data_IF_398977773016
#
_entry.id   IF_398977773016
#
_cell.length_a   1.000
_cell.length_b   1.000
_cell.length_c   1.000
_cell.angle_alpha   90.00
_cell.angle_beta   90.00
_cell.angle_gamma   90.00
#
_symmetry.space_group_name_H-M   'P 1'
#
loop_
_entity.id
_entity.type
_entity.pdbx_description
1 polymer ?
#
# COMPACT_ATOMS: atom_id res chain seq x y z
N UNK A 1 0.67 -13.87 -36.03
CA UNK A 1 1.20 -14.28 -34.79
C UNK A 1 -0.05 -13.22 -33.71
N UNK A 2 -1.11 -13.45 -33.40
CA UNK A 2 -2.38 -12.90 -32.31
C UNK A 2 -1.33 -13.04 -31.05
N UNK A 3 -1.29 -11.81 -30.71
CA UNK A 3 -1.03 -11.98 -29.45
C UNK A 3 -2.50 -12.07 -28.37
N UNK A 4 -2.38 -13.52 -27.80
CA UNK A 4 -3.58 -13.75 -27.23
C UNK A 4 -3.72 -12.91 -25.79
N UNK A 5 -3.94 -11.97 -25.68
CA UNK A 5 -4.08 -11.07 -24.97
C UNK A 5 -4.86 -10.72 -23.30
N UNK A 6 -5.52 -12.52 -23.55
CA UNK A 6 -6.10 -12.60 -22.23
C UNK A 6 -4.69 -12.86 -21.09
N UNK A 7 -4.43 -11.65 -20.20
CA UNK A 7 -4.00 -11.96 -19.39
C UNK A 7 -4.85 -11.55 -18.37
N UNK A 8 -5.00 -12.73 -17.93
CA UNK A 8 -6.11 -12.87 -16.84
C UNK A 8 -5.65 -12.12 -15.54
N UNK A 9 -6.19 -10.48 -15.38
CA UNK A 9 -6.12 -9.45 -14.41
C UNK A 9 -6.21 -10.16 -13.39
N UNK A 10 -5.40 -9.90 -12.25
CA UNK A 10 -5.32 -10.74 -10.94
C UNK A 10 -6.82 -10.96 -10.42
N UNK A 11 -7.01 -11.60 -10.04
CA UNK A 11 -8.84 -11.41 -9.47
C UNK A 11 -8.80 -10.33 -8.32
N UNK A 12 -7.73 -10.27 -8.03
CA UNK A 12 -7.64 -9.59 -6.79
C UNK A 12 -7.97 -7.68 -7.03
N UNK A 13 -8.85 -6.75 -6.29
CA UNK A 13 -8.73 -5.68 -6.84
C UNK A 13 -7.47 -5.15 -6.16
N UNK A 14 -6.66 -3.76 -6.89
CA UNK A 14 -5.74 -2.91 -6.48
C UNK A 14 -5.57 -2.41 -4.71
N UNK A 15 -6.81 -2.02 -4.33
CA UNK A 15 -6.85 -1.44 -3.29
C UNK A 15 -7.22 -2.49 -1.88
N UNK A 16 -7.46 -3.90 -1.85
CA UNK A 16 -7.09 -4.67 -1.26
C UNK A 16 -5.64 -5.63 -1.46
N UNK A 17 -4.91 -5.45 -2.30
CA UNK A 17 -3.87 -6.18 -3.11
C UNK A 17 -2.76 -6.43 -1.60
N UNK A 18 -2.57 -5.05 -0.92
CA UNK A 18 -1.62 -4.98 -0.04
C UNK A 18 -1.88 -6.26 1.22
N UNK A 19 -2.51 -6.28 1.78
CA UNK A 19 -3.83 -6.85 2.46
C UNK A 19 -3.43 -8.54 1.67
N UNK A 20 -3.80 -8.91 0.59
CA UNK A 20 -3.76 -10.12 0.14
C UNK A 20 -2.54 -10.36 0.05
N UNK A 21 -1.62 -9.88 -0.26
CA UNK A 21 -0.43 -10.17 -0.12
C UNK A 21 0.60 -10.75 1.14
N UNK A 22 0.05 -10.56 2.28
CA UNK A 22 0.31 -10.98 3.80
C UNK A 22 -0.33 -12.11 3.65
N UNK A 23 -1.93 -12.00 3.91
CA UNK A 23 -2.28 -13.21 3.88
C UNK A 23 -2.10 -14.12 2.75
N UNK A 24 -1.93 -14.31 1.66
CA UNK A 24 -1.72 -15.38 0.97
C UNK A 24 -0.24 -15.97 1.10
N UNK A 25 0.73 -14.86 1.91
CA UNK A 25 1.98 -15.27 2.31
C UNK A 25 2.00 -16.47 3.80
N UNK A 26 0.89 -15.40 4.66
CA UNK A 26 0.48 -16.08 6.00
C UNK A 26 -0.38 -17.61 5.74
N UNK A 27 -0.79 -17.87 4.90
CA UNK A 27 -1.48 -18.96 4.47
C UNK A 27 -0.55 -20.20 3.97
N UNK A 28 0.29 -19.84 2.95
CA UNK A 28 1.45 -20.79 2.31
C UNK A 28 2.80 -20.69 3.67
N UNK A 29 2.86 -20.05 4.94
CA UNK A 29 3.73 -20.70 5.97
C UNK A 29 2.50 -21.08 6.78
N UNK A 30 1.63 -21.70 6.57
CA UNK A 30 0.51 -22.74 7.37
C UNK A 30 -0.12 -22.34 8.79
N UNK A 31 -0.29 -20.83 8.34
CA UNK A 31 -0.38 -19.99 9.82
C UNK A 31 -1.97 -19.90 9.73
N UNK A 32 -2.75 -19.97 10.72
CA UNK A 32 -4.05 -19.63 11.14
C UNK A 32 -4.25 -18.08 11.11
N UNK A 33 -5.50 -18.02 10.13
CA UNK A 33 -5.28 -16.52 9.73
C UNK A 33 -6.74 -16.05 10.02
N UNK A 34 -7.18 -14.56 10.62
CA UNK A 34 -8.07 -13.95 10.97
C UNK A 34 -8.03 -12.46 10.37
N UNK A 35 -8.72 -12.46 9.20
CA UNK A 35 -8.47 -11.31 8.81
C UNK A 35 -10.32 -10.68 8.35
N UNK A 36 -10.25 -9.76 8.96
CA UNK A 36 -11.02 -8.54 9.19
C UNK A 36 -11.28 -7.28 8.31
N UNK A 37 -12.33 -6.50 8.02
CA UNK A 37 -12.60 -5.67 7.50
C UNK A 37 -11.49 -4.35 7.19
N UNK A 38 -10.74 -3.79 6.64
CA UNK A 38 -10.04 -3.10 6.25
C UNK A 38 -8.82 -3.76 6.02
N UNK A 39 -8.22 -4.53 5.92
CA UNK A 39 -7.24 -5.51 5.56
C UNK A 39 -6.52 -5.61 6.94
N UNK A 40 -7.32 -5.45 7.97
CA UNK A 40 -6.75 -5.72 9.26
C UNK A 40 -6.52 -7.94 8.98
N UNK A 41 -5.19 -8.13 9.42
CA UNK A 41 -4.99 -9.76 9.28
C UNK A 41 -4.34 -9.77 10.95
N UNK A 42 -4.72 -11.04 11.33
CA UNK A 42 -4.18 -11.45 12.70
C UNK A 42 -3.59 -13.04 12.48
N UNK A 43 -2.58 -13.50 12.67
CA UNK A 43 -2.35 -14.72 12.30
C UNK A 43 -1.52 -15.16 13.41
N UNK A 44 -1.25 -16.90 14.07
CA UNK A 44 -0.68 -17.67 14.77
C UNK A 44 -1.10 -18.68 14.14
N UNK A 45 -0.24 -20.36 15.06
CA UNK A 45 -0.06 -21.45 14.72
C UNK A 45 -1.25 -22.28 15.14
N UNK A 46 -2.00 -22.11 16.00
CA UNK A 46 -3.32 -22.90 16.07
C UNK A 46 -4.30 -22.19 16.65
N UNK A 47 -4.02 -21.11 16.32
CA UNK A 47 -5.50 -19.62 16.37
C UNK A 47 -5.07 -18.67 15.95
N UNK A 48 -5.66 -17.59 15.02
CA UNK A 48 -5.52 -16.40 15.16
C UNK A 48 -5.33 -15.22 16.40
N UNK A 49 -6.03 -16.26 17.38
CA UNK A 49 -5.89 -15.37 18.63
C UNK A 49 -5.70 -16.17 19.88
N UNK A 50 -4.91 -15.53 20.50
CA UNK A 50 -3.95 -14.33 20.81
C UNK A 50 -3.17 -14.36 19.34
N UNK A 51 -2.54 -13.47 18.62
CA UNK A 51 -2.21 -13.03 17.55
C UNK A 51 -0.77 -13.32 17.79
N UNK A 52 -0.25 -13.90 16.55
CA UNK A 52 1.52 -13.95 17.01
C UNK A 52 2.23 -12.87 15.94
N UNK A 53 1.95 -12.86 15.03
CA UNK A 53 2.36 -11.37 14.06
C UNK A 53 0.71 -11.01 13.88
N UNK A 54 0.84 -9.38 13.30
CA UNK A 54 -0.31 -9.04 12.77
C UNK A 54 0.17 -7.61 11.54
N UNK A 55 -1.05 -7.44 10.45
CA UNK A 55 -0.91 -6.65 10.18
C UNK A 55 -1.99 -5.71 9.40
N UNK A 56 -1.70 -4.62 9.23
CA UNK A 56 -2.84 -3.44 8.83
C UNK A 56 -2.85 -3.03 7.60
N UNK A 57 -3.46 -3.42 6.34
CA UNK A 57 -2.61 -2.36 5.13
C UNK A 57 -1.44 -2.88 4.25
N UNK A 58 -1.18 -4.64 4.82
CA UNK A 58 -0.15 -5.07 5.11
C UNK A 58 1.28 -4.50 5.40
N UNK A 59 0.72 -3.25 6.40
CA UNK A 59 1.69 -2.62 7.08
C UNK A 59 2.01 -3.69 8.54
N UNK A 60 3.00 -4.08 8.87
CA UNK A 60 3.18 -5.01 9.81
C UNK A 60 3.22 -4.17 10.96
N UNK A 61 2.60 -4.77 12.04
CA UNK A 61 2.77 -4.38 13.74
C UNK A 61 4.08 -3.91 14.12
N UNK A 62 5.27 -4.42 13.85
CA UNK A 62 6.30 -3.58 14.07
C UNK A 62 6.99 -2.19 13.73
N UNK A 63 6.00 -1.71 12.74
CA UNK A 63 5.92 0.06 12.14
C UNK A 63 5.06 0.35 13.40
N UNK A 64 5.55 1.33 14.55
CA UNK A 64 4.76 2.04 15.30
C UNK A 64 4.20 3.29 14.67
N UNK A 65 2.70 3.46 15.54
CA UNK A 65 1.41 4.29 14.90
C UNK A 65 2.43 5.59 14.63
N UNK A 66 3.19 6.11 15.45
CA UNK A 66 4.46 7.32 15.42
C UNK A 66 4.63 7.33 13.89
N UNK A 67 5.43 5.75 13.80
CA UNK A 67 6.39 6.04 12.41
C UNK A 67 5.27 6.06 11.29
N UNK A 68 4.15 5.56 11.07
CA UNK A 68 3.32 5.68 9.99
C UNK A 68 2.87 7.08 9.98
N UNK A 69 2.68 7.84 10.91
CA UNK A 69 2.12 9.13 10.55
C UNK A 69 3.21 9.94 10.37
N UNK A 70 4.46 9.93 10.67
CA UNK A 70 5.28 10.39 10.08
C UNK A 70 6.15 10.09 8.80
N UNK A 71 5.86 8.97 8.60
CA UNK A 71 6.02 8.86 6.68
C UNK A 71 4.66 9.71 6.12
N UNK A 72 3.30 9.66 6.54
CA UNK A 72 2.56 10.33 5.84
C UNK A 72 2.27 11.80 5.82
N UNK A 73 3.33 12.61 7.16
CA UNK A 73 3.98 14.12 6.70
C UNK A 73 4.79 14.05 5.97
N UNK A 74 4.54 14.65 4.57
CA UNK A 74 6.12 14.69 3.57
C UNK A 74 6.58 15.57 4.12
N UNK A 75 6.60 16.44 5.35
CA UNK A 75 7.55 17.36 6.01
C UNK A 75 8.44 17.15 6.83
N UNK A 76 7.82 16.62 7.54
CA UNK A 76 8.80 15.82 8.90
C UNK A 76 9.41 14.70 8.64
N UNK A 77 8.91 13.95 7.43
CA UNK A 77 9.52 12.95 6.25
C UNK A 77 10.86 13.14 5.72
N UNK A 78 10.70 14.54 4.87
CA UNK A 78 11.88 15.29 4.98
C UNK A 78 13.20 15.89 5.87
N UNK A 79 12.10 15.99 6.66
CA UNK A 79 13.29 16.50 7.48
C UNK A 79 13.82 15.50 8.23
N UNK A 80 13.63 14.48 8.35
CA UNK A 80 14.13 13.50 9.09
C UNK A 80 15.01 12.64 8.44
N UNK A 81 14.98 12.71 6.73
CA UNK A 81 15.58 12.25 5.95
C UNK A 81 17.20 13.23 5.64
N UNK A 82 16.77 14.38 5.62
CA UNK A 82 17.57 15.36 5.60
C UNK A 82 18.54 15.45 7.13
N UNK A 83 18.15 14.88 7.83
CA UNK A 83 18.82 14.67 9.43
C UNK A 83 19.54 13.68 8.88
N UNK A 84 19.60 12.67 8.52
CA UNK A 84 20.27 11.38 8.09
C UNK A 84 21.18 11.35 7.20
N UNK A 85 21.27 12.73 6.49
CA UNK A 85 22.47 13.29 5.47
C UNK A 85 22.09 12.56 4.12
N UNK A 86 20.09 11.95 3.96
CA UNK A 86 19.99 11.46 2.79
C UNK A 86 19.74 13.24 1.83
N UNK A 87 20.01 12.76 0.33
CA UNK A 87 19.43 14.01 -0.33
C UNK A 87 18.14 13.59 -0.55
N UNK A 88 17.25 14.61 -0.68
CA UNK A 88 16.35 15.20 -1.26
C UNK A 88 15.84 16.35 -2.02
N UNK A 89 14.51 16.52 -2.79
CA UNK A 89 14.84 17.61 -3.58
C UNK A 89 14.15 18.75 -2.94
N UNK A 90 15.24 19.91 -3.52
CA UNK A 90 14.84 21.66 -2.75
C UNK A 90 13.36 22.29 -2.40
N UNK A 91 13.08 21.82 -1.83
CA UNK A 91 11.40 21.93 -1.52
C UNK A 91 11.27 22.94 -0.16
N UNK A 92 9.50 23.45 -0.45
CA UNK A 92 9.42 24.69 0.48
C UNK A 92 7.42 23.95 0.68
N UNK A 93 6.92 24.75 1.75
CA UNK A 93 5.67 24.02 2.37
C UNK A 93 5.06 25.41 2.11
N UNK A 94 3.53 25.65 1.90
CA UNK A 94 2.60 27.39 1.53
C UNK A 94 1.57 26.76 1.67
N UNK A 95 0.85 27.29 2.57
CA UNK A 95 -0.60 27.59 2.33
C UNK A 95 -1.36 28.31 1.59
N UNK A 96 -3.03 27.78 1.13
CA UNK A 96 -3.57 28.55 0.00
C UNK A 96 -3.51 29.80 -0.09
N UNK A 97 -3.42 30.15 1.17
CA UNK A 97 -3.45 31.71 1.92
C UNK A 97 -2.29 32.12 1.16
N UNK A 98 -0.76 31.82 1.37
CA UNK A 98 0.36 31.87 0.49
C UNK A 98 0.75 31.99 -0.49
N UNK A 99 -0.17 31.36 -1.41
CA UNK A 99 0.11 31.38 -2.55
C UNK A 99 0.89 32.17 -3.49
N UNK A 100 1.28 33.27 -3.54
CA UNK A 100 1.35 34.18 -4.39
C UNK A 100 3.38 34.06 -3.74
N UNK A 101 3.34 34.24 -2.56
CA UNK A 101 4.94 33.75 -1.68
C UNK A 101 5.24 32.45 -2.25
N UNK A 102 4.36 31.58 -2.74
CA UNK A 102 4.97 30.61 -3.21
C UNK A 102 5.36 30.83 -4.62
N UNK A 103 4.65 31.24 -5.53
CA UNK A 103 5.17 31.98 -6.94
C UNK A 103 6.43 32.36 -6.89
N UNK A 104 6.48 33.65 -5.63
CA UNK A 104 7.78 34.41 -5.27
C UNK A 104 9.26 33.13 -5.06
N UNK A 105 8.91 32.31 -4.57
CA UNK A 105 9.93 31.72 -4.07
C UNK A 105 10.46 30.71 -5.28
N UNK A 106 9.52 30.05 -5.78
CA UNK A 106 9.69 29.59 -6.95
C UNK A 106 10.59 30.02 -8.28
N UNK A 107 9.90 31.99 -7.97
CA UNK A 107 10.80 32.51 -9.56
C UNK A 107 11.87 33.01 -8.70
N UNK A 108 12.64 32.99 -7.23
CA UNK A 108 13.85 33.48 -6.79
C UNK A 108 14.83 31.42 -7.01
N UNK A 109 14.50 30.59 -6.65
CA UNK A 109 14.58 29.71 -6.66
C UNK A 109 13.87 28.32 -6.07
N UNK A 110 13.89 27.26 -6.69
CA UNK A 110 14.39 26.80 -7.63
C UNK A 110 14.06 26.73 -8.84
N UNK A 111 13.56 27.62 -9.15
CA UNK A 111 13.18 28.08 -10.74
C UNK A 111 12.07 27.23 -10.87
N UNK A 112 11.12 27.05 -12.46
CA UNK A 112 10.10 25.88 -13.15
C UNK A 112 10.87 24.72 -14.12
N UNK A 113 10.57 24.11 -13.80
CA UNK A 113 9.58 23.84 -13.56
C UNK A 113 9.39 22.93 -12.28
N UNK A 114 8.36 22.52 -11.32
CA UNK A 114 8.31 22.53 -10.01
C UNK A 114 6.61 21.31 -9.97
N UNK A 115 7.30 20.65 -9.08
CA UNK A 115 5.98 19.28 -8.12
C UNK A 115 5.30 19.83 -7.23
N UNK A 116 3.96 19.93 -7.14
CA UNK A 116 3.48 20.47 -6.45
C UNK A 116 2.67 19.04 -5.32
N UNK A 117 2.32 18.84 -4.24
CA UNK A 117 2.56 17.76 -3.60
C UNK A 117 1.35 18.24 -2.52
N UNK A 118 0.19 17.47 -1.93
CA UNK A 118 -0.08 17.86 -0.75
C UNK A 118 0.64 17.55 0.35
N UNK A 119 0.60 17.89 1.52
CA UNK A 119 2.27 18.00 2.72
C UNK A 119 1.41 16.48 3.12
N UNK A 120 0.09 16.52 4.13
CA UNK A 120 -0.13 14.98 4.93
C UNK A 120 -1.26 14.13 3.86
N UNK A 121 -0.88 12.96 3.59
CA UNK A 121 -1.58 12.54 2.95
C UNK A 121 -1.66 11.14 2.74
N UNK A 122 -2.49 10.59 2.65
CA UNK A 122 -1.63 8.39 2.13
C UNK A 122 -1.06 8.51 0.98
N UNK A 123 0.16 7.87 0.82
CA UNK A 123 0.54 7.48 -0.31
C UNK A 123 0.60 6.54 -0.86
N UNK A 124 0.50 7.71 -2.60
CA UNK A 124 0.89 8.42 -2.84
C UNK A 124 -0.41 9.89 -2.95
N UNK A 125 -0.01 10.89 -1.78
CA UNK A 125 -0.88 12.24 -1.95
C UNK A 125 -0.80 12.46 -3.24
N UNK A 126 -2.31 13.17 -3.85
CA UNK A 126 -2.18 13.68 -6.01
C UNK A 126 -0.91 14.43 -5.75
N UNK A 127 0.07 14.32 -6.68
CA UNK A 127 1.43 14.98 -6.96
C UNK A 127 0.81 15.36 -8.51
N UNK A 128 1.39 16.73 -8.80
CA UNK A 128 0.72 17.50 -9.89
C UNK A 128 2.34 17.94 -10.43
N UNK A 129 2.76 16.78 -11.32
CA UNK A 129 3.96 17.25 -12.07
C UNK A 129 3.93 18.43 -13.54
N UNK A 130 5.36 19.08 -13.68
CA UNK A 130 5.58 20.14 -15.05
C UNK A 130 4.79 21.37 -14.49
N UNK A 131 4.65 21.72 -13.54
CA UNK A 131 3.99 22.97 -13.14
C UNK A 131 5.11 23.67 -13.38
N UNK A 132 4.87 25.06 -14.57
CA UNK A 132 5.90 25.72 -15.17
C UNK A 132 5.52 27.03 -15.56
N UNK A 133 4.55 27.96 -14.31
CA UNK A 133 4.28 29.10 -14.65
C UNK A 133 3.41 29.07 -13.18
N UNK A 134 3.06 30.46 -12.74
CA UNK A 134 1.98 31.00 -11.47
C UNK A 134 0.70 30.31 -11.70
N UNK A 135 0.38 30.48 -12.87
CA UNK A 135 -1.06 30.20 -13.49
C UNK A 135 -1.45 28.92 -13.03
N UNK A 136 -0.58 28.04 -13.80
CA UNK A 136 -0.21 26.21 -13.47
C UNK A 136 0.41 25.87 -12.36
N UNK A 137 0.47 26.65 -11.33
CA UNK A 137 0.55 26.66 -9.77
C UNK A 137 -0.43 26.96 -8.60
N UNK A 138 -0.83 27.96 -9.30
CA UNK A 138 -2.70 27.94 -8.50
C UNK A 138 -3.52 27.24 -9.23
N UNK A 139 -3.67 26.98 -10.54
CA UNK A 139 -4.49 25.77 -10.90
C UNK A 139 -4.30 24.31 -9.97
N UNK A 140 -2.38 23.58 -10.00
CA UNK A 140 -2.39 22.38 -9.24
C UNK A 140 -2.97 22.93 -7.83
N UNK A 141 -2.54 24.14 -7.10
CA UNK A 141 -3.01 24.17 -5.70
C UNK A 141 -4.48 24.06 -5.95
N UNK A 142 -5.50 24.53 -6.89
CA UNK A 142 -6.87 24.08 -6.48
C UNK A 142 -7.23 23.11 -6.92
N UNK A 143 -6.89 21.92 -8.14
CA UNK A 143 -7.01 20.72 -7.94
C UNK A 143 -7.01 19.87 -6.70
N UNK A 144 -5.50 19.94 -5.94
CA UNK A 144 -4.76 19.47 -4.84
C UNK A 144 -5.85 19.25 -3.56
N UNK A 145 -6.53 20.82 -3.58
CA UNK A 145 -7.10 21.35 -2.35
C UNK A 145 -8.69 20.77 -2.51
N UNK A 146 -9.13 19.94 -3.58
CA UNK A 146 -10.22 19.81 -3.99
C UNK A 146 -10.53 18.66 -2.90
N UNK A 147 -12.06 17.53 -2.55
CA UNK A 147 -11.83 16.81 -1.66
C UNK A 147 -13.46 15.91 -2.31
N UNK A 148 -12.99 14.76 -1.91
CA UNK A 148 -14.51 13.20 -2.79
C UNK A 148 -15.25 13.57 -1.36
N UNK A 149 -16.40 13.40 -1.95
CA UNK A 149 -17.31 12.84 -0.82
C UNK A 149 -17.00 11.42 -0.24
N UNK A 150 -16.24 10.86 -0.88
CA UNK A 150 -15.97 9.56 -0.17
C UNK A 150 -14.61 9.25 0.48
N UNK A 151 -14.12 10.43 0.76
CA UNK A 151 -13.14 10.88 2.01
C UNK A 151 -13.48 11.31 3.54
N UNK A 152 -14.93 11.89 3.12
CA UNK A 152 -15.49 12.06 4.74
C UNK A 152 -15.94 11.39 5.95
N UNK A 153 -15.69 9.98 5.12
CA UNK A 153 -16.32 8.66 6.22
C UNK A 153 -15.61 7.73 6.17
N UNK A 154 -15.12 7.36 7.26
CA UNK A 154 -13.73 5.88 7.39
C UNK A 154 -14.25 5.06 6.82
N UNK A 155 -13.57 4.21 5.89
CA UNK A 155 -14.15 3.30 5.37
C UNK A 155 -14.98 3.40 3.76
N UNK A 156 -15.63 4.46 3.30
CA UNK A 156 -16.19 4.92 2.39
C UNK A 156 -15.04 5.00 0.94
N UNK A 157 -13.90 5.94 1.58
CA UNK A 157 -13.32 5.26 0.42
C UNK A 157 -11.97 4.21 0.45
N UNK A 158 -12.12 3.35 -0.05
CA UNK A 158 -11.12 2.15 -0.25
C UNK A 158 -10.33 2.17 -0.29
N UNK A 159 -9.64 3.22 -0.95
CA UNK A 159 -7.95 3.58 -1.54
C UNK A 159 -7.70 4.04 0.12
N UNK A 160 -8.02 4.54 1.30
CA UNK A 160 -7.50 4.91 2.34
C UNK A 160 -7.33 3.84 3.80
N UNK A 161 -6.15 4.01 3.88
CA UNK A 161 -6.02 3.01 4.72
C UNK A 161 -6.60 3.35 6.37
N UNK A 162 -7.28 2.73 6.77
CA UNK A 162 -8.24 2.71 8.41
C UNK A 162 -7.68 3.79 9.43
N UNK A 163 -6.46 4.33 9.22
CA UNK A 163 -5.31 4.22 10.33
C UNK A 163 -4.82 5.58 10.12
N UNK A 164 -5.20 6.19 8.68
CA UNK A 164 -4.40 7.21 8.16
C UNK A 164 -4.98 8.63 8.67
N UNK A 165 -4.09 9.15 9.09
CA UNK A 165 -4.31 10.39 10.52
C UNK A 165 -4.86 11.48 9.60
N UNK A 166 -5.48 11.58 8.59
CA UNK A 166 -5.93 12.71 7.09
C UNK A 166 -7.29 13.29 7.44
N UNK A 167 -7.80 13.18 8.85
CA UNK A 167 -8.92 13.55 8.67
C UNK A 167 -9.02 15.25 8.58
N UNK A 168 -8.39 16.12 7.05
CA UNK A 168 -8.46 17.20 7.17
C UNK A 168 -10.36 17.78 7.03
N UNK A 169 -10.30 18.07 8.13
CA UNK A 169 -11.97 19.41 8.28
C UNK A 169 -12.32 19.80 6.60
N UNK A 170 -13.40 19.83 5.97
CA UNK A 170 -13.97 20.46 4.56
C UNK A 170 -14.27 21.94 4.86
N UNK A 171 -14.26 22.84 4.03
CA UNK A 171 -14.95 23.70 3.68
C UNK A 171 -15.88 23.75 2.55
N UNK A 172 -16.58 24.38 1.96
CA UNK A 172 -17.45 24.74 0.85
C UNK A 172 -17.08 26.17 0.30
N UNK A 173 -16.37 26.02 -1.02
CA UNK A 173 -15.82 26.92 -1.70
C UNK A 173 -17.25 27.88 -2.31
N UNK A 174 -16.42 28.79 -3.37
CA UNK A 174 -17.65 30.27 -3.61
C UNK A 174 -18.63 29.41 -4.36
N UNK A 175 -17.70 28.32 -5.67
CA UNK A 175 -18.08 27.17 -6.31
C UNK A 175 -19.22 25.80 -6.01
N UNK A 176 -19.20 25.43 -4.69
CA UNK A 176 -19.84 24.58 -4.00
C UNK A 176 -18.69 23.02 -4.05
N UNK A 177 -17.99 23.60 -4.50
CA UNK A 177 -16.57 22.21 -3.82
C UNK A 177 -16.35 22.07 -2.41
N UNK A 178 -16.62 20.82 -2.55
CA UNK A 178 -15.55 20.30 -0.92
C UNK A 178 -14.23 20.37 -1.29
N UNK A 179 -13.74 21.47 0.02
CA UNK A 179 -12.49 22.14 -0.36
C UNK A 179 -11.59 21.43 1.10
N UNK A 180 -10.23 21.54 1.29
CA UNK A 180 -9.28 21.57 2.30
C UNK A 180 -9.69 22.59 2.75
N UNK A 181 -9.41 23.17 4.53
CA UNK A 181 -9.12 24.49 4.86
C UNK A 181 -8.56 25.20 4.21
N UNK A 182 -8.01 26.43 3.94
CA UNK A 182 -7.33 27.45 3.67
C UNK A 182 -5.96 27.00 4.41
N UNK A 183 -5.95 26.77 5.55
CA UNK A 183 -4.53 26.27 6.16
C UNK A 183 -3.29 24.70 5.60
N UNK A 184 -4.58 24.30 4.92
CA UNK A 184 -4.04 23.05 4.54
C UNK A 184 -2.73 23.42 3.92
N UNK A 185 -1.31 22.77 3.78
CA UNK A 185 0.17 22.88 3.46
C UNK A 185 -0.03 22.08 2.16
N UNK A 186 0.67 22.23 1.06
CA UNK A 186 1.00 21.80 0.15
C UNK A 186 2.77 22.09 -0.12
N UNK A 187 3.53 21.24 -0.70
CA UNK A 187 4.42 20.93 -0.46
C UNK A 187 5.01 21.33 -1.90
N UNK A 188 5.70 22.19 -1.76
CA UNK A 188 6.36 22.48 -3.78
C UNK A 188 7.94 22.08 -3.86
N UNK A 189 7.94 21.36 -4.82
CA UNK A 189 9.60 20.98 -5.08
C UNK A 189 10.09 21.64 -6.04
N UNK A 190 11.27 21.26 -6.53
CA UNK A 190 12.38 21.08 -8.13
C UNK A 190 11.91 20.00 -8.42
N UNK A 191 11.23 20.12 -9.40
CA UNK A 191 10.96 18.54 -10.35
C UNK A 191 12.79 18.34 -10.56
N UNK A 192 12.83 17.23 -10.57
CA UNK A 192 13.94 16.52 -10.99
C UNK A 192 13.94 15.60 -11.94
N UNK A 193 15.01 15.26 -13.12
CA UNK A 193 14.68 14.77 -14.18
C UNK A 193 15.90 13.60 -13.50
N UNK A 194 16.02 12.47 -14.73
CA UNK A 194 16.33 10.95 -14.19
C UNK A 194 15.26 9.61 -14.17
N UNK A 195 15.92 8.45 -14.01
CA UNK A 195 15.50 7.12 -14.01
C UNK A 195 14.61 7.50 -12.54
N UNK A 196 13.21 7.42 -12.71
CA UNK A 196 12.32 6.84 -11.52
C UNK A 196 12.24 5.76 -10.99
N UNK A 197 13.03 5.39 -9.79
CA UNK A 197 13.20 3.92 -9.38
C UNK A 197 12.36 4.02 -8.07
N UNK A 198 11.59 2.64 -7.89
CA UNK A 198 10.95 2.43 -6.30
C UNK A 198 11.39 1.31 -5.76
N UNK A 199 11.91 1.09 -4.50
CA UNK A 199 12.77 0.12 -3.94
C UNK A 199 11.47 0.26 -2.42
N UNK A 200 11.27 -1.16 -2.57
CA UNK A 200 10.58 -2.06 -1.41
C UNK A 200 11.95 -2.16 -0.16
N UNK A 201 11.80 -1.64 1.02
CA UNK A 201 12.47 -2.43 1.69
C UNK A 201 12.09 -2.46 2.88
N UNK A 202 12.49 -3.77 3.67
CA UNK A 202 11.68 -4.08 4.52
C UNK A 202 13.06 -4.55 5.64
N UNK A 203 12.69 -4.36 7.23
CA UNK A 203 14.31 -4.88 7.85
C UNK A 203 15.56 -4.50 7.32
N UNK A 204 15.82 -5.05 6.88
CA UNK A 204 17.12 -5.42 6.68
C UNK A 204 17.50 -6.07 5.33
N UNK A 205 16.30 -5.92 4.25
CA UNK A 205 16.21 -6.47 2.75
C UNK A 205 15.77 -5.22 1.93
N UNK A 206 15.98 -5.25 0.98
CA UNK A 206 15.25 -4.75 0.04
C UNK A 206 14.67 -5.59 -1.16
N UNK A 207 13.53 -7.09 -1.10
CA UNK A 207 13.25 -7.29 -1.79
C UNK A 207 13.03 -7.57 -3.46
N UNK A 208 12.43 -5.94 -3.42
CA UNK A 208 12.09 -5.70 -5.40
C UNK A 208 12.24 -4.51 -5.30
N UNK A 209 12.59 -3.85 -6.55
CA UNK A 209 12.69 -2.78 -7.05
C UNK A 209 12.65 -2.65 -8.43
N UNK A 210 11.63 -1.32 -9.15
CA UNK A 210 11.19 -1.19 -10.77
C UNK A 210 11.17 0.01 -10.83
N UNK A 211 11.49 0.39 -12.08
CA UNK A 211 11.54 1.67 -12.86
C UNK A 211 10.19 2.07 -12.97
N UNK A 212 10.06 3.17 -12.42
CA UNK A 212 8.64 3.85 -12.82
C UNK A 212 8.76 5.01 -13.87
N UNK A 213 7.20 4.73 -14.88
CA UNK A 213 7.24 5.72 -15.26
C UNK A 213 6.58 7.09 -14.81
N UNK A 214 7.60 8.33 -15.04
CA UNK A 214 7.08 9.48 -13.61
C UNK A 214 5.89 10.12 -14.52
N UNK A 215 4.74 9.43 -15.63
CA UNK A 215 3.48 10.64 -15.83
C UNK A 215 2.15 9.48 -16.01
N UNK A 216 2.86 8.16 -15.85
CA UNK A 216 1.63 7.75 -15.09
C UNK A 216 1.85 7.08 -13.81
N UNK A 217 3.27 7.07 -13.17
CA UNK A 217 3.06 6.75 -12.02
C UNK A 217 2.51 4.99 -12.31
N UNK A 218 3.33 4.31 -13.11
CA UNK A 218 2.87 3.10 -13.53
C UNK A 218 4.22 1.95 -13.39
N UNK A 219 4.56 1.16 -12.50
CA UNK A 219 5.67 0.52 -13.30
C UNK A 219 5.92 0.05 -14.60
N UNK A 220 7.54 -0.31 -14.65
CA UNK A 220 7.64 -0.61 -16.65
C UNK A 220 8.21 -1.57 -16.65
N UNK A 221 9.58 -1.66 -15.58
CA UNK A 221 10.23 -2.92 -15.48
C UNK A 221 9.93 -3.38 -13.98
N UNK A 222 11.09 -4.44 -13.51
CA UNK A 222 11.62 -4.78 -12.77
C UNK A 222 13.10 -4.60 -13.06
N UNK A 223 13.75 -3.96 -11.82
CA UNK A 223 15.39 -4.04 -11.38
C UNK A 223 16.26 -4.36 -10.66
N UNK A 224 15.46 -5.33 -9.83
CA UNK A 224 15.94 -5.86 -8.79
C UNK A 224 16.82 -6.38 -8.63
N UNK A 225 17.37 -6.93 -9.73
CA UNK A 225 18.97 -7.88 -10.46
C UNK A 225 20.09 -7.13 -10.54
N UNK A 226 19.57 -5.62 -11.52
CA UNK A 226 20.23 -4.72 -12.33
C UNK A 226 20.61 -3.97 -11.46
N UNK A 227 20.06 -3.54 -10.20
CA UNK A 227 19.74 -2.18 -9.33
C UNK A 227 20.97 -2.64 -8.39
N UNK A 228 21.87 -0.93 -8.59
CA UNK A 228 23.56 -0.94 -7.86
C UNK A 228 23.24 -1.66 -6.05
N UNK A 229 23.63 -1.98 -5.21
CA UNK A 229 23.61 -2.44 -4.71
C UNK A 229 23.53 -1.24 -3.44
N UNK A 230 24.17 -0.04 -3.75
CA UNK A 230 24.72 1.31 -3.13
C UNK A 230 22.94 2.06 -2.86
N UNK A 231 22.20 1.61 -3.95
CA UNK A 231 20.40 1.82 -3.05
C UNK A 231 19.74 0.84 -2.44
N UNK A 232 20.12 -0.05 -2.35
CA UNK A 232 19.78 -0.74 -1.44
C UNK A 232 20.18 -0.23 -0.28
N UNK A 233 21.49 0.45 0.14
CA UNK A 233 21.40 0.91 1.02
C UNK A 233 21.60 2.65 1.21
N UNK A 234 21.06 3.07 0.59
CA UNK A 234 20.17 4.60 0.42
C UNK A 234 18.63 4.19 1.07
N UNK A 235 17.88 3.20 0.38
CA UNK A 235 16.43 3.23 0.79
C UNK A 235 16.19 2.04 2.07
N UNK A 236 17.60 1.25 2.57
CA UNK A 236 17.27 0.65 3.99
C UNK A 236 17.76 2.15 5.27
N UNK A 237 18.85 2.74 4.67
CA UNK A 237 18.73 4.21 4.95
C UNK A 237 17.56 5.07 5.33
N UNK A 238 17.03 5.34 4.18
CA UNK A 238 15.78 5.91 4.40
C UNK A 238 14.49 5.43 5.39
N UNK A 239 14.71 4.00 5.40
CA UNK A 239 13.29 3.45 6.65
C UNK A 239 14.27 4.12 7.98
N UNK A 240 15.16 3.52 8.31
CA UNK A 240 15.40 3.44 9.59
C UNK A 240 16.00 5.19 10.18
N UNK A 241 15.78 5.81 8.92
CA UNK A 241 15.88 7.45 9.35
C UNK A 241 14.16 7.88 9.57
N UNK A 242 13.66 7.39 9.65
CA UNK A 242 12.16 7.00 10.49
C UNK A 242 12.01 6.35 11.22
N UNK A 243 12.20 6.91 12.83
CA UNK A 243 12.06 5.87 13.86
C UNK A 243 10.84 5.27 13.99
N UNK A 244 11.04 4.05 14.05
CA UNK A 244 10.06 2.53 14.47
C UNK A 244 9.35 2.66 12.96
N UNK A 245 9.39 2.83 12.19
CA UNK A 245 9.27 2.62 10.75
C UNK A 245 10.04 1.08 10.27
N UNK A 246 9.59 0.26 10.19
CA UNK A 246 9.51 -1.65 9.77
C UNK A 246 10.08 -1.90 8.40
N UNK A 247 8.89 -1.17 7.63
CA UNK A 247 8.96 -1.44 6.14
C UNK A 247 8.82 -0.25 5.73
N UNK A 248 9.14 0.13 3.69
CA UNK A 248 8.61 1.08 3.11
C UNK A 248 8.91 0.79 1.81
N UNK A 249 8.05 1.54 1.00
CA UNK A 249 8.17 1.90 -0.55
C UNK A 249 9.53 3.36 -0.30
N UNK A 250 10.83 3.26 -1.36
CA UNK A 250 11.02 4.39 -1.35
C UNK A 250 11.33 4.69 -2.51
N UNK A 251 11.13 6.05 -3.26
CA UNK A 251 11.11 6.49 -4.32
C UNK A 251 12.18 7.48 -4.65
N UNK A 252 13.02 6.74 -5.50
CA UNK A 252 13.89 7.79 -6.06
C UNK A 252 14.38 7.89 -7.30
N UNK A 253 14.66 9.15 -7.69
CA UNK A 253 15.32 10.33 -9.09
C UNK A 253 16.60 9.91 -9.12
N UNK A 254 17.35 9.01 -9.88
CA UNK A 254 18.67 8.60 -10.01
C UNK A 254 19.38 8.95 -11.50
N UNK A 255 20.38 9.05 -12.45
CA UNK A 255 20.96 8.90 -13.46
C UNK A 255 20.99 7.77 -14.40
N UNK A 256 21.11 6.71 -13.47
CA UNK A 256 21.56 5.29 -14.20
C UNK A 256 21.42 4.45 -12.87
N UNK A 257 20.74 3.18 -12.68
CA UNK A 257 20.60 2.50 -11.71
C UNK A 257 21.40 1.14 -11.50
N UNK A 258 22.21 1.46 -12.17
CA UNK A 258 23.49 0.40 -12.84
C UNK A 258 24.81 0.96 -12.31
N UNK A 259 24.75 2.00 -11.71
CA UNK A 259 25.74 2.75 -11.42
C UNK A 259 25.85 3.03 -9.90
N UNK A 260 27.03 3.49 -9.09
CA UNK A 260 26.88 3.33 -7.60
C UNK A 260 26.53 5.04 -7.37
N UNK A 261 25.64 4.78 -6.01
CA UNK A 261 24.71 6.04 -5.47
C UNK A 261 25.86 7.53 -5.68
N UNK A 262 27.26 7.18 -4.92
CA UNK A 262 28.34 7.92 -4.77
C UNK A 262 28.46 8.48 -6.11
N UNK A 263 28.81 8.23 -7.31
CA UNK A 263 29.16 8.61 -8.53
C UNK A 263 28.39 9.50 -9.25
N UNK A 264 26.84 9.09 -8.43
CA UNK A 264 25.85 10.12 -9.44
C UNK A 264 24.84 11.11 -8.66
N UNK A 265 24.26 11.61 -9.29
CA UNK A 265 23.12 12.57 -8.27
C UNK A 265 22.34 11.58 -7.87
N UNK A 266 21.31 11.55 -7.00
CA UNK A 266 20.18 11.18 -6.74
C UNK A 266 19.87 11.57 -5.64
N UNK A 267 17.86 11.36 -5.20
CA UNK A 267 17.53 12.21 -4.53
C UNK A 267 16.23 11.34 -4.31
N UNK A 268 15.94 10.86 -2.35
CA UNK A 268 14.84 10.24 -2.52
C UNK A 268 13.23 11.24 -2.59
N UNK A 269 12.51 10.85 -3.49
CA UNK A 269 11.32 12.36 -3.93
C UNK A 269 10.06 11.56 -2.96
N UNK A 270 9.74 10.35 -2.76
CA UNK A 270 8.73 9.50 -2.14
C UNK A 270 9.42 8.62 -1.26
N UNK A 271 9.14 8.66 0.43
CA UNK A 271 8.70 6.90 1.36
C UNK A 271 7.22 7.22 1.62
N UNK A 272 7.01 5.80 1.64
CA UNK A 272 5.49 5.75 2.07
C UNK A 272 5.39 4.41 2.71
N UNK A 273 4.74 4.27 3.79
CA UNK A 273 4.95 3.01 4.90
C UNK A 273 4.07 1.69 3.93
N UNK A 274 3.28 2.21 3.28
CA UNK A 274 2.51 1.15 2.81
C UNK A 274 3.48 0.49 1.92
N UNK A 275 3.16 -0.87 1.44
CA UNK A 275 3.95 -2.16 0.58
C UNK A 275 3.91 -1.38 -0.94
N UNK A 276 2.76 -1.43 -1.14
CA UNK A 276 1.90 -0.94 -2.26
C UNK A 276 2.08 -2.05 -3.53
N UNK A 277 2.06 -3.22 -3.14
CA UNK A 277 2.70 -4.20 -3.51
C UNK A 277 1.65 -4.37 -5.12
N UNK A 278 0.57 -3.87 -5.26
CA UNK A 278 -0.13 -3.48 -6.52
C UNK A 278 0.83 -3.11 -7.97
N UNK A 279 1.34 -2.09 -7.22
CA UNK A 279 2.01 -1.54 -8.54
C UNK A 279 3.23 -2.42 -8.66
N UNK A 280 4.06 -2.58 -8.28
CA UNK A 280 5.08 -3.85 -8.16
C UNK A 280 4.63 -4.95 -9.23
N UNK A 281 3.74 -5.43 -9.04
CA UNK A 281 2.82 -6.21 -9.38
C UNK A 281 2.32 -6.33 -11.12
N UNK A 282 1.89 -5.19 -11.30
CA UNK A 282 1.51 -4.67 -13.18
C UNK A 282 3.49 -5.18 -13.80
N UNK A 283 4.53 -5.22 -13.05
CA UNK A 283 5.67 -4.64 -13.75
C UNK A 283 6.08 -6.66 -13.99
N UNK A 284 5.41 -7.44 -12.52
CA UNK A 284 5.84 -8.68 -12.61
C UNK A 284 4.50 -9.59 -11.47
N UNK A 285 3.94 -10.11 -11.63
CA UNK A 285 3.09 -10.71 -10.45
C UNK A 285 4.06 -11.38 -9.62
N UNK A 286 5.14 -11.98 -9.57
CA UNK A 286 5.66 -12.35 -8.53
C UNK A 286 6.60 -11.49 -7.62
N UNK A 287 6.23 -10.20 -8.14
CA UNK A 287 7.38 -8.91 -7.17
C UNK A 287 6.47 -8.71 -5.87
N UNK A 288 5.17 -9.13 -6.31
CA UNK A 288 3.81 -8.68 -5.21
C UNK A 288 4.21 -9.57 -4.29
N UNK A 289 4.56 -11.21 -4.26
CA UNK A 289 4.98 -12.33 -3.63
C UNK A 289 6.00 -12.18 -3.18
N UNK A 290 7.08 -11.85 -3.41
CA UNK A 290 8.25 -11.49 -2.66
C UNK A 290 7.69 -10.51 -1.72
N UNK A 291 7.36 -9.11 -2.06
CA UNK A 291 6.64 -8.18 -0.91
C UNK A 291 5.92 -8.90 0.59
N UNK A 292 5.04 -9.63 0.29
CA UNK A 292 4.45 -9.93 1.45
C UNK A 292 4.95 -11.89 1.86
N UNK A 293 6.05 -12.07 1.43
CA UNK A 293 6.53 -13.23 1.63
C UNK A 293 7.85 -12.86 2.72
N UNK A 294 8.19 -11.52 2.22
CA UNK A 294 9.32 -10.45 3.33
C UNK A 294 8.37 -10.10 4.17
N UNK A 295 7.27 -9.57 4.15
CA UNK A 295 6.71 -8.66 5.25
C UNK A 295 6.36 -9.79 6.65
N UNK A 296 6.08 -11.40 5.94
CA UNK A 296 5.43 -12.19 6.92
C UNK A 296 6.82 -13.09 7.29
N UNK A 297 8.05 -12.92 6.85
CA UNK A 297 9.17 -13.30 7.56
C UNK A 297 9.86 -12.77 8.07
N UNK A 298 9.67 -11.17 8.08
CA UNK A 298 10.18 -9.89 8.54
C UNK A 298 9.40 -10.40 10.22
N UNK A 299 8.09 -10.03 9.97
CA UNK A 299 7.36 -9.65 11.41
C UNK A 299 7.55 -10.87 12.05
N UNK A 300 7.31 -12.51 11.50
CA UNK A 300 7.89 -13.29 12.00
C UNK A 300 9.16 -14.02 13.21
N UNK A 301 9.82 -13.24 12.63
CA UNK A 301 11.46 -13.03 12.90
C UNK A 301 11.05 -11.74 14.57
N UNK A 302 10.50 -10.53 14.45
CA UNK A 302 10.33 -9.39 15.12
C UNK A 302 9.51 -10.41 16.35
N UNK A 303 8.95 -11.22 16.10
CA UNK A 303 7.60 -12.26 17.14
C UNK A 303 8.50 -13.52 17.67
N UNK A 304 9.53 -13.98 17.27
CA UNK A 304 10.25 -14.99 17.30
C UNK A 304 9.36 -15.88 16.88
N UNK A 305 8.61 -16.08 15.84
CA UNK A 305 7.95 -17.22 15.47
C UNK A 305 8.74 -18.11 14.57
N UNK A 306 9.05 -19.58 14.49
CA UNK A 306 9.78 -20.05 13.55
C UNK A 306 8.82 -20.39 12.36
N UNK A 307 8.87 -19.97 11.04
CA UNK A 307 8.10 -20.06 10.28
C UNK A 307 8.11 -21.50 9.52
N UNK A 308 7.02 -22.64 9.30
CA UNK A 308 7.55 -23.57 8.62
C UNK A 308 7.88 -23.49 7.06
N UNK A 309 8.11 -24.51 6.28
CA UNK A 309 8.09 -23.87 5.07
C UNK A 309 6.94 -24.11 4.39
N UNK A 310 7.38 -23.25 3.20
CA UNK A 310 5.79 -22.56 2.26
C UNK A 310 5.08 -23.89 1.80
N UNK A 311 4.03 -24.18 1.91
CA UNK A 311 3.30 -24.95 1.27
C UNK A 311 1.99 -24.31 -0.28
N UNK A 312 2.43 -25.50 -0.80
CA UNK A 312 1.80 -24.66 -2.45
C UNK A 312 -0.17 -25.17 -2.50
N UNK A 313 0.34 -26.08 -1.73
CA UNK A 313 -1.74 -26.12 -1.81
C UNK A 313 -1.91 -26.44 -0.32
N UNK A 314 -2.59 -26.14 0.36
CA UNK A 314 -3.53 -26.15 1.21
C UNK A 314 -4.74 -26.42 1.37
N UNK A 315 -5.51 -27.15 2.89
CA UNK A 315 -6.85 -27.08 3.42
C UNK A 315 -6.86 -26.32 4.32
N UNK A 316 -8.28 -25.70 4.47
CA UNK A 316 -8.42 -24.86 5.54
C UNK A 316 -9.50 -25.22 5.65
N UNK A 317 -10.02 -24.82 7.12
CA UNK A 317 -11.44 -24.84 7.94
C UNK A 317 -11.08 -23.37 7.67
N UNK A 318 -12.64 -22.87 7.11
CA UNK A 318 -13.46 -21.67 7.02
C UNK A 318 -14.50 -21.35 7.69
N UNK A 319 -14.24 -20.25 8.18
CA UNK A 319 -15.24 -19.30 9.23
C UNK A 319 -15.81 -18.27 9.26
N UNK A 320 -16.65 -17.35 8.23
CA UNK A 320 -17.20 -16.56 7.62
C UNK A 320 -18.36 -15.85 8.72
N UNK A 321 -18.23 -14.88 9.63
CA UNK A 321 -19.11 -14.40 10.23
C UNK A 321 -19.73 -12.87 10.46
N UNK A 322 -20.68 -12.64 10.87
CA UNK A 322 -21.59 -11.40 10.43
C UNK A 322 -22.59 -10.92 9.29
N UNK A 323 -22.66 -12.01 8.16
CA UNK A 323 -23.59 -11.84 6.99
C UNK A 323 -24.96 -11.49 7.46
N UNK A 324 -25.13 -10.49 6.88
CA UNK A 324 -26.74 -10.18 6.65
C UNK A 324 -27.19 -11.25 5.96
N UNK A 325 -27.47 -12.39 5.18
CA UNK A 325 -28.02 -13.35 4.60
C UNK A 325 -27.17 -14.63 4.34
N UNK A 326 -26.72 -15.39 5.46
CA UNK A 326 -25.76 -16.20 5.29
C UNK A 326 -26.75 -17.93 4.68
N UNK A 327 -27.81 -17.79 4.49
CA UNK A 327 -27.92 -18.78 3.49
C UNK A 327 -27.91 -18.62 2.14
N UNK A 328 -28.31 -16.82 1.75
CA UNK A 328 -27.61 -16.70 0.38
C UNK A 328 -26.07 -17.04 0.10
N UNK A 329 -25.08 -16.34 0.96
CA UNK A 329 -23.86 -16.35 0.67
C UNK A 329 -23.61 -18.02 1.03
N UNK A 330 -24.04 -19.30 1.71
CA UNK A 330 -23.68 -20.57 1.86
C UNK A 330 -24.06 -21.40 0.37
N UNK A 331 -25.55 -20.48 -0.59
CA UNK A 331 -25.58 -21.26 -1.40
C UNK A 331 -24.85 -20.81 -2.87
N UNK A 332 -24.59 -19.25 -2.51
CA UNK A 332 -23.09 -18.75 -3.69
C UNK A 332 -21.76 -19.46 -3.14
N UNK A 333 -21.46 -20.01 -2.51
CA UNK A 333 -19.81 -20.26 -1.93
C UNK A 333 -19.47 -21.01 -2.96
N UNK A 334 -19.89 -22.48 -3.11
CA UNK A 334 -19.20 -23.40 -3.79
C UNK A 334 -19.12 -22.96 -5.69
N UNK A 335 -20.13 -21.78 -5.87
CA UNK A 335 -19.83 -21.55 -7.49
C UNK A 335 -18.19 -20.17 -7.26
N UNK A 336 -18.64 -19.55 -6.20
CA UNK A 336 -17.78 -18.26 -5.90
C UNK A 336 -15.94 -19.32 -5.77
N UNK A 337 -16.02 -19.72 -4.89
CA UNK A 337 -14.74 -20.80 -4.66
C UNK A 337 -14.16 -21.06 -5.60
N UNK A 338 -15.38 -21.66 -6.51
CA UNK A 338 -14.38 -22.03 -8.37
C UNK A 338 -14.11 -21.63 -8.89
N UNK A 339 -14.93 -20.30 -8.95
CA UNK A 339 -14.30 -19.33 -9.74
C UNK A 339 -12.70 -18.63 -9.67
N UNK A 340 -12.24 -18.60 -8.30
CA UNK A 340 -10.99 -18.72 -7.63
C UNK A 340 -9.97 -19.98 -7.89
N UNK A 341 -10.22 -20.75 -8.38
CA UNK A 341 -9.89 -22.30 -8.13
C UNK A 341 -9.59 -23.18 -7.25
N UNK A 342 -10.78 -22.61 -6.15
CA UNK A 342 -11.04 -23.16 -4.77
C UNK A 342 -11.67 -23.97 -4.90
N UNK A 343 -11.56 -25.28 -4.62
CA UNK A 343 -12.67 -26.50 -3.87
C UNK A 343 -13.44 -26.02 -2.88
N UNK A 344 -14.69 -25.87 -2.56
CA UNK A 344 -14.78 -25.25 -1.55
C UNK A 344 -16.65 -25.60 -1.05
N UNK A 345 -16.78 -26.34 0.35
CA UNK A 345 -17.72 -27.08 0.66
C UNK A 345 -18.20 -26.07 2.35
N UNK A 346 -19.08 -26.10 1.63
CA UNK A 346 -19.84 -25.94 3.06
C UNK A 346 -21.25 -26.68 4.19
N UNK A 347 -20.41 -26.80 5.20
CA UNK A 347 -21.11 -27.50 6.00
C UNK A 347 -22.07 -27.02 7.44
N UNK A 348 -21.61 -25.52 7.45
CA UNK A 348 -22.94 -25.16 8.73
C UNK A 348 -22.97 -23.55 8.00
N UNK A 349 -24.14 -23.81 8.27
CA UNK A 349 -25.44 -22.44 8.04
C UNK A 349 -25.95 -21.90 9.55
N UNK A 350 -25.36 -20.86 9.83
CA UNK A 350 -26.13 -20.36 10.64
C UNK A 350 -26.91 -18.70 10.69
N UNK A 351 -27.95 -18.51 10.32
CA UNK A 351 -28.65 -17.52 9.59
C UNK A 351 -29.00 -16.15 10.68
N UNK A 352 -28.90 -17.14 12.17
CA UNK A 352 -29.77 -15.79 13.18
C UNK A 352 -28.01 -15.48 13.63
N UNK A 353 -27.00 -15.86 13.64
CA UNK A 353 -25.92 -15.77 13.76
C UNK A 353 -25.05 -14.90 12.57
N UNK A 354 -25.27 -15.37 11.78
CA UNK A 354 -24.86 -14.93 10.34
C UNK A 354 -23.42 -15.54 9.82
N UNK A 355 -23.79 -16.87 10.34
CA UNK A 355 -22.44 -17.64 10.10
C UNK A 355 -22.57 -18.63 8.87
N UNK A 356 -21.27 -18.50 7.72
CA UNK A 356 -20.94 -19.78 7.06
C UNK A 356 -19.42 -20.25 7.43
N UNK A 357 -19.68 -21.86 7.80
CA UNK A 357 -18.41 -22.30 8.08
C UNK A 357 -18.08 -23.84 7.13
N UNK A 358 -17.06 -24.40 6.47
CA UNK A 358 -16.64 -25.21 5.63
C UNK A 358 -14.92 -25.20 5.59
N UNK A 359 -14.98 -26.15 4.11
CA UNK A 359 -13.10 -26.16 4.21
C UNK A 359 -13.21 -25.92 2.90
N UNK A 360 -12.27 -25.41 2.62
CA UNK A 360 -11.24 -24.86 1.44
C UNK A 360 -10.51 -25.23 0.85
N UNK A 361 -9.52 -25.92 -0.12
CA UNK A 361 -8.62 -26.85 -0.79
C UNK A 361 -8.31 -26.12 -1.79
N UNK A 362 -6.93 -25.47 -2.05
CA UNK A 362 -6.43 -24.75 -3.13
C UNK A 362 -4.99 -24.23 -3.04
N UNK A 363 -4.56 -23.60 -3.26
CA UNK A 363 -3.39 -22.77 -3.34
C UNK A 363 -3.62 -21.63 -1.83
N UNK A 364 -2.64 -21.44 -1.91
CA UNK A 364 -2.52 -19.95 -0.65
C UNK A 364 -2.81 -18.10 -1.25
N UNK A 365 -2.90 -18.39 -2.46
CA UNK A 365 -3.36 -17.29 -3.19
C UNK A 365 -4.67 -17.11 -3.33
N UNK A 366 -5.30 -18.54 -4.36
CA UNK A 366 -6.49 -18.98 -4.27
C UNK A 366 -7.54 -18.21 -3.23
N UNK A 367 -7.17 -19.15 -1.97
CA UNK A 367 -8.03 -18.71 -0.82
C UNK A 367 -8.04 -18.00 -0.36
N UNK A 368 -6.53 -16.84 -0.14
CA UNK A 368 -6.52 -15.50 -0.02
C UNK A 368 -7.44 -14.83 -0.30
N UNK A 369 -7.40 -14.75 -2.05
CA UNK A 369 -8.30 -13.82 -2.92
C UNK A 369 -9.88 -14.31 -2.67
N UNK A 370 -10.20 -15.32 -2.50
CA UNK A 370 -11.88 -15.13 -2.04
C UNK A 370 -11.67 -14.81 -1.14
N UNK A 371 -11.02 -15.07 0.14
CA UNK A 371 -11.46 -14.30 1.53
C UNK A 371 -11.18 -12.73 1.68
N UNK A 372 -10.42 -12.10 0.57
CA UNK A 372 -10.89 -10.46 0.95
C UNK A 372 -11.71 -10.52 0.06
N UNK A 373 -12.13 -10.88 -1.61
CA UNK A 373 -13.16 -10.69 -1.78
C UNK A 373 -14.45 -10.27 -1.36
N UNK A 374 -14.41 -11.88 -0.58
CA UNK A 374 -15.44 -12.26 0.44
C UNK A 374 -15.99 -10.93 1.45
N UNK A 375 -14.63 -10.44 1.94
CA UNK A 375 -14.58 -9.60 3.26
C UNK A 375 -14.85 -8.35 2.17
N UNK A 376 -14.71 -7.86 1.31
CA UNK A 376 -14.75 -6.63 0.28
C UNK A 376 -16.31 -6.12 0.07
N UNK A 377 -17.13 -7.65 0.33
CA UNK A 377 -18.27 -7.80 -0.31
C UNK A 377 -18.85 -7.77 -1.93
N UNK A 378 -17.33 -8.11 -3.01
CA UNK A 378 -17.59 -7.79 -4.58
C UNK A 378 -18.09 -9.64 -5.10
N UNK A 379 -17.99 -10.37 -4.23
CA UNK A 379 -18.41 -11.66 -4.34
C UNK A 379 -19.94 -12.23 -4.88
N UNK A 380 -20.85 -11.75 -3.67
CA UNK A 380 -21.88 -12.19 -2.62
C UNK A 380 -22.91 -11.33 -2.67
N UNK A 381 -22.73 -10.12 -2.72
CA UNK A 381 -23.69 -8.80 -2.33
C UNK A 381 -23.78 -8.33 -0.81
N UNK A 382 -22.46 -9.03 0.13
CA UNK A 382 -22.91 -9.32 1.59
C UNK A 382 -21.41 -8.96 1.91
N UNK A 383 -21.40 -8.33 3.50
CA UNK A 383 -19.70 -8.28 3.86
C UNK A 383 -19.76 -9.23 4.90
N UNK A 384 -18.48 -9.63 5.40
CA UNK A 384 -18.38 -10.23 6.57
C UNK A 384 -18.08 -9.32 7.45
N UNK A 385 -17.80 -9.34 8.69
CA UNK A 385 -17.01 -8.82 9.88
C UNK A 385 -16.18 -9.74 10.14
N UNK A 386 -16.04 -10.89 10.08
CA UNK A 386 -14.73 -11.34 9.60
C UNK A 386 -14.43 -12.94 9.10
N UNK A 387 -13.24 -13.22 8.61
CA UNK A 387 -12.91 -14.47 7.79
C UNK A 387 -11.78 -15.34 8.37
N UNK A 388 -12.33 -17.08 8.97
CA UNK A 388 -11.35 -17.00 10.04
C UNK A 388 -10.54 -18.59 8.94
N UNK A 389 -9.64 -18.53 8.63
CA UNK A 389 -9.20 -19.88 8.30
C UNK A 389 -7.68 -20.52 8.61
N UNK A 390 -8.19 -21.76 9.09
CA UNK A 390 -7.10 -22.49 10.44
C UNK A 390 -6.72 -23.64 9.27
N UNK A 391 -5.61 -23.41 9.02
CA UNK A 391 -4.53 -24.24 8.34
C UNK A 391 -4.75 -25.85 8.84
N UNK A 392 -4.77 -27.11 8.26
CA UNK A 392 -4.87 -28.19 8.87
C UNK A 392 -3.38 -28.40 9.15
N UNK A 393 -3.11 -28.95 10.92
CA UNK A 393 -1.56 -28.97 10.78
C UNK A 393 -0.33 -29.96 9.70
#
# INVERSE_FOLDING_TARGET
MTIDAASQRSPVAPHIYDGYQVHRAALAYGLTVLALPRQVLLAGRKSAVPAAISFTHGVPEASTMSAVTYAQDRRLRRALLERVGLPVPRGATFTWRSIDRAAQWVAREPGYPVVVKETVGENPAKTILDVSSDDELMAAFQVLRRRRPEDRSPGRNRDLAGYAANRLGFQIDDDGNEVAPPRTRFLIERQLRGVYVRIFACGDETPVSVVMDPRTGEPVRDVSAQLDASFSTVALRAVRGVPGLAAATVDIILEDPTSPADTQEHHIVELAERPRAASYATADESLGDRIGDTLVRFQAGQANLVLPPQRKAITTDIRVEGLRDAAAVAAGFTTAASGYDVDGAVAVTDDLEGIVAGTCHGTPAAIAALNESLMNGDLLGDRSSCIESRVEA
#
